data_IF_503718916871
#
_entry.id   IF_503718916871
#
_cell.length_a   1.000
_cell.length_b   1.000
_cell.length_c   1.000
_cell.angle_alpha   90.00
_cell.angle_beta   90.00
_cell.angle_gamma   90.00
#
_symmetry.space_group_name_H-M   'P 1'
#
loop_
_entity.id
_entity.type
_entity.pdbx_description
1 polymer ?
#
# COMPACT_ATOMS: atom_id res chain seq x y z
N UNK A 1 -6.15 20.17 -5.64
CA UNK A 1 -5.48 19.40 -4.66
C UNK A 1 -4.40 19.85 -4.22
N UNK A 2 -4.21 19.23 -2.19
CA UNK A 2 -3.26 19.33 -1.72
C UNK A 2 -2.11 18.33 -1.92
N UNK A 3 -0.86 18.54 -1.74
CA UNK A 3 -0.23 17.66 -1.88
C UNK A 3 0.04 16.48 -1.13
N UNK A 4 -0.55 16.70 0.08
CA UNK A 4 -1.28 15.99 1.55
C UNK A 4 -2.55 14.71 0.87
N UNK A 5 -3.21 15.09 -0.26
CA UNK A 5 -4.29 14.54 -0.99
C UNK A 5 -3.37 13.14 -2.02
N UNK A 6 -2.63 13.80 -2.67
CA UNK A 6 -1.71 13.08 -3.36
C UNK A 6 -0.94 12.21 -3.03
N UNK A 7 -0.28 12.40 -1.54
CA UNK A 7 0.65 11.30 -1.08
C UNK A 7 -0.35 10.15 -0.47
N UNK A 8 -1.10 10.33 -0.02
CA UNK A 8 -2.19 9.36 0.87
C UNK A 8 -3.12 8.65 -0.81
N UNK A 9 -2.97 9.42 -1.98
CA UNK A 9 -4.02 8.64 -2.89
C UNK A 9 -3.05 7.53 -3.41
N UNK A 10 -1.79 8.17 -3.69
CA UNK A 10 -0.55 7.06 -3.95
C UNK A 10 -0.61 5.94 -3.02
N UNK A 11 -0.64 6.33 -1.74
CA UNK A 11 -0.40 5.38 -0.48
C UNK A 11 -1.13 4.38 -1.02
N UNK A 12 -2.21 4.54 -1.30
CA UNK A 12 -3.68 3.98 -1.18
C UNK A 12 -3.52 2.71 -2.58
N UNK A 13 -2.45 3.17 -3.80
CA UNK A 13 -2.03 2.72 -4.65
C UNK A 13 -1.42 1.85 -4.26
N UNK A 14 -0.06 2.02 -4.06
CA UNK A 14 0.95 1.09 -3.08
C UNK A 14 0.25 0.28 -2.56
N UNK A 15 -0.38 0.16 -1.60
CA UNK A 15 -1.62 -0.70 -0.80
C UNK A 15 -2.39 -1.85 -1.41
N UNK A 16 -2.94 -1.48 -2.54
CA UNK A 16 -3.58 -2.16 -3.82
C UNK A 16 -2.58 -3.38 -4.62
N UNK A 17 -1.57 -2.67 -4.75
CA UNK A 17 -0.48 -3.13 -5.52
C UNK A 17 -0.03 -4.37 -4.72
N UNK A 18 0.34 -4.30 -3.53
CA UNK A 18 0.76 -4.69 -2.60
C UNK A 18 -0.12 -6.21 -2.38
N UNK A 19 -1.47 -5.77 -2.21
CA UNK A 19 -2.54 -6.58 -1.45
C UNK A 19 -2.62 -7.64 -3.08
N UNK A 20 -2.45 -7.25 -4.06
CA UNK A 20 -2.80 -8.06 -5.30
C UNK A 20 -1.88 -9.02 -5.43
N UNK A 21 -0.56 -8.74 -5.15
CA UNK A 21 0.43 -9.00 -5.34
C UNK A 21 0.83 -10.23 -4.43
N UNK A 22 0.89 -10.03 -3.36
CA UNK A 22 0.66 -11.09 -2.06
C UNK A 22 -0.07 -11.93 -1.76
N UNK A 23 -1.32 -11.65 -2.62
CA UNK A 23 -2.35 -12.42 -1.94
C UNK A 23 -2.22 -13.93 -3.17
N UNK A 24 -1.56 -13.97 -4.35
CA UNK A 24 -0.79 -15.10 -5.09
C UNK A 24 0.38 -15.88 -3.89
N UNK A 25 0.65 -15.15 -3.31
CA UNK A 25 1.82 -16.12 -2.51
C UNK A 25 1.77 -16.34 -1.11
N UNK A 26 1.07 -15.64 -0.51
CA UNK A 26 0.43 -16.11 0.84
C UNK A 26 -1.00 -15.45 1.16
N UNK A 27 -1.37 -16.01 2.45
CA UNK A 27 -2.37 -15.00 3.03
C UNK A 27 -2.63 -14.07 3.19
N UNK A 28 -2.68 -12.76 2.75
CA UNK A 28 -2.48 -11.28 3.41
C UNK A 28 -4.08 -10.80 3.95
N UNK A 29 -4.03 -10.10 4.51
CA UNK A 29 -5.29 -9.43 4.98
C UNK A 29 -4.97 -7.85 5.16
N UNK A 30 -5.98 -6.97 4.46
CA UNK A 30 -5.56 -5.57 4.85
C UNK A 30 -6.56 -4.91 5.81
N UNK A 31 -5.85 -4.42 7.22
CA UNK A 31 -6.46 -4.03 8.14
C UNK A 31 -7.78 -2.92 7.83
N UNK A 32 -8.71 -2.69 8.09
CA UNK A 32 -9.36 -1.55 8.11
C UNK A 32 -9.19 -0.65 8.99
N UNK A 33 -8.99 0.74 8.39
CA UNK A 33 -9.01 1.64 9.47
C UNK A 33 -9.30 3.24 9.03
N UNK A 34 -9.03 4.20 9.44
CA UNK A 34 -9.75 5.47 9.14
C UNK A 34 -8.48 5.90 8.06
N UNK A 35 -7.22 5.61 8.14
CA UNK A 35 -6.42 6.36 7.58
C UNK A 35 -6.73 5.57 6.17
N UNK A 36 -6.64 4.00 5.69
CA UNK A 36 -7.19 3.48 4.83
C UNK A 36 -8.30 4.04 3.99
N UNK A 37 -9.31 4.37 5.18
CA UNK A 37 -10.86 5.23 4.50
C UNK A 37 -10.59 6.45 3.65
N UNK A 38 -9.51 7.36 4.52
CA UNK A 38 -9.00 8.47 4.06
C UNK A 38 -8.40 8.21 2.54
N UNK A 39 -7.33 8.03 2.36
CA UNK A 39 -6.58 7.20 1.35
C UNK A 39 -7.63 6.48 0.16
N UNK A 40 -8.07 5.82 0.33
CA UNK A 40 -9.46 5.30 -0.48
C UNK A 40 -10.18 7.09 -1.46
N UNK A 41 -10.48 7.17 -0.17
CA UNK A 41 -11.46 8.33 -0.75
C UNK A 41 -10.48 9.46 -1.45
N UNK A 42 -9.66 9.97 -1.50
CA UNK A 42 -8.36 10.73 -1.61
C UNK A 42 -8.25 10.12 -3.52
N UNK A 43 -7.92 8.89 -3.22
CA UNK A 43 -7.70 7.83 -4.84
C UNK A 43 -8.93 8.03 -5.66
N UNK A 44 -10.02 8.35 -5.27
CA UNK A 44 -11.42 8.15 -5.57
C UNK A 44 -11.63 9.11 -6.20
N UNK A 45 -10.80 10.92 -5.87
CA UNK A 45 -11.13 11.65 -6.33
C UNK A 45 -10.86 12.49 -7.53
N UNK A 46 -9.42 11.51 -8.17
CA UNK A 46 -8.61 11.77 -8.94
C UNK A 46 -9.75 10.87 -10.43
N UNK A 47 -9.14 11.20 -11.77
CA UNK A 47 -9.89 10.75 -12.98
C UNK A 47 -9.20 9.71 -12.92
N UNK A 48 -10.11 8.75 -13.52
CA UNK A 48 -9.18 7.40 -14.15
C UNK A 48 -8.01 7.36 -14.80
N UNK A 49 -7.73 8.13 -15.53
CA UNK A 49 -6.51 7.99 -16.19
C UNK A 49 -5.12 8.64 -14.92
N UNK A 50 -5.45 9.18 -13.80
CA UNK A 50 -4.38 9.57 -13.01
C UNK A 50 -4.45 8.24 -12.21
N UNK A 51 -5.98 7.72 -11.67
CA UNK A 51 -5.92 6.42 -11.19
C UNK A 51 -4.86 5.37 -11.54
N UNK A 52 -4.87 5.44 -12.45
CA UNK A 52 -4.35 4.21 -13.92
C UNK A 52 -3.04 4.78 -13.24
N UNK A 53 -2.77 5.90 -13.70
CA UNK A 53 -1.13 6.44 -13.32
C UNK A 53 -0.49 5.90 -12.04
N UNK A 54 -1.01 6.08 -11.05
CA UNK A 54 -0.77 5.62 -9.65
C UNK A 54 -0.72 4.44 -9.50
N UNK A 55 -1.91 3.55 -10.03
CA UNK A 55 -1.58 1.85 -9.97
C UNK A 55 -0.48 1.69 -10.96
N UNK A 56 -0.46 2.01 -11.90
CA UNK A 56 0.74 1.62 -12.61
C UNK A 56 2.13 1.41 -12.05
N UNK A 57 2.54 3.07 -11.70
CA UNK A 57 3.67 3.48 -11.11
C UNK A 57 4.04 2.65 -9.79
N UNK A 58 2.53 2.45 -9.04
CA UNK A 58 3.02 1.46 -7.29
C UNK A 58 3.11 0.46 -8.19
N UNK A 59 2.50 -0.41 -8.73
CA UNK A 59 3.18 -1.98 -9.21
C UNK A 59 4.85 -1.94 -9.91
N UNK A 60 5.27 -1.00 -10.20
CA UNK A 60 6.45 -0.89 -10.37
C UNK A 60 7.43 -0.75 -9.31
N UNK A 61 7.06 -0.10 -8.53
CA UNK A 61 7.66 0.10 -6.89
C UNK A 61 7.55 -1.08 -6.02
N UNK A 62 6.18 -1.97 -5.91
CA UNK A 62 5.76 -2.75 -5.42
C UNK A 62 6.82 -4.18 -5.66
N UNK A 63 6.97 -4.08 -7.44
CA UNK A 63 7.78 -5.32 -7.91
C UNK A 63 9.52 -5.15 -7.76
N UNK A 64 9.79 -4.08 -7.53
CA UNK A 64 11.03 -3.68 -6.98
C UNK A 64 11.44 -4.18 -5.75
N UNK A 65 10.35 -3.63 -4.69
CA UNK A 65 9.92 -4.09 -3.47
C UNK A 65 9.81 -5.84 -2.97
N UNK A 66 9.64 -6.67 -3.74
CA UNK A 66 8.89 -7.60 -4.44
C UNK A 66 10.67 -8.45 -4.46
N UNK A 67 11.14 -7.51 -5.40
CA UNK A 67 12.67 -8.39 -6.53
C UNK A 67 13.55 -8.09 -4.99
N UNK A 68 14.20 -7.03 -4.41
CA UNK A 68 14.55 -6.96 -3.45
C UNK A 68 14.56 -7.14 -1.80
N UNK A 69 13.36 -7.62 -1.26
CA UNK A 69 12.90 -8.30 -0.21
C UNK A 69 13.29 -10.05 -0.24
N UNK A 70 14.30 -10.47 0.00
CA UNK A 70 14.09 -12.20 -0.10
C UNK A 70 13.16 -12.66 1.31
N UNK A 71 12.25 -12.37 2.08
CA UNK A 71 11.57 -12.34 3.36
C UNK A 71 10.17 -12.25 3.15
N UNK A 72 9.82 -11.49 1.84
CA UNK A 72 8.32 -11.88 1.10
C UNK A 72 8.00 -12.81 -0.04
N UNK A 73 9.43 -13.05 -0.43
CA UNK A 73 9.34 -14.70 -1.16
C UNK A 73 9.17 -15.66 -0.72
N UNK A 74 10.40 -16.26 0.36
CA UNK A 74 10.88 -17.56 0.82
C UNK A 74 10.24 -17.70 2.03
N UNK A 75 9.66 -17.19 2.93
CA UNK A 75 8.79 -17.43 3.98
C UNK A 75 7.27 -18.43 4.01
N UNK A 76 7.49 -19.24 2.74
CA UNK A 76 6.32 -20.29 2.11
C UNK A 76 6.34 -21.54 3.30
N UNK A 77 5.54 -21.16 4.39
CA UNK A 77 5.69 -22.48 5.42
C UNK A 77 4.84 -21.91 7.08
N UNK A 78 5.00 -20.71 7.31
CA UNK A 78 4.37 -20.22 8.49
C UNK A 78 3.49 -19.51 7.83
N UNK A 79 1.85 -19.66 8.75
CA UNK A 79 1.00 -18.35 8.42
C UNK A 79 1.11 -17.13 8.90
N UNK A 80 1.75 -16.52 8.33
CA UNK A 80 2.11 -14.92 9.04
C UNK A 80 1.00 -13.88 8.52
N UNK A 81 0.23 -13.23 8.93
CA UNK A 81 -0.49 -12.22 9.14
C UNK A 81 0.12 -11.28 8.54
N UNK A 82 0.60 -10.84 7.53
CA UNK A 82 1.32 -9.49 6.93
C UNK A 82 0.36 -8.09 7.12
N UNK A 83 0.39 -7.28 8.23
CA UNK A 83 -0.64 -5.79 8.47
C UNK A 83 0.11 -5.26 7.56
N UNK A 84 -0.20 -4.77 6.58
CA UNK A 84 0.27 -3.90 5.70
C UNK A 84 -0.58 -2.45 6.38
N UNK A 85 0.17 -2.04 6.91
CA UNK A 85 -0.21 -0.31 7.58
C UNK A 85 0.45 1.30 6.55
N UNK A 86 -0.52 1.46 6.72
CA UNK A 86 -0.65 3.04 5.99
C UNK A 86 0.56 3.84 7.09
N UNK A 87 1.21 4.98 6.73
CA UNK A 87 2.51 4.93 6.95
C UNK A 87 1.83 6.18 7.71
N UNK A 88 1.01 6.40 8.76
CA UNK A 88 0.69 7.90 9.15
C UNK A 88 0.71 7.38 11.05
N UNK A 89 1.67 7.75 11.12
CA UNK A 89 1.57 8.07 12.90
C UNK A 89 2.60 7.30 13.46
N UNK A 90 3.90 7.73 13.56
CA UNK A 90 4.91 7.37 14.65
C UNK A 90 4.59 8.57 15.67
N UNK A 91 3.97 9.13 16.85
CA UNK A 91 4.21 9.93 17.56
C UNK A 91 5.72 10.60 17.79
N UNK A 92 6.18 11.65 17.41
CA UNK A 92 6.75 12.47 17.55
C UNK A 92 7.01 12.45 18.95
N UNK A 93 7.80 12.25 19.66
CA UNK A 93 8.11 12.47 20.84
C UNK A 93 8.78 13.83 21.37
N UNK A 94 7.69 14.41 22.26
CA UNK A 94 8.20 15.99 22.62
C UNK A 94 9.64 15.54 22.98
N UNK A 95 10.26 16.61 22.83
CA UNK A 95 11.54 16.77 22.93
C UNK A 95 11.59 18.64 23.01
#
# INVERSE_FOLDING_TARGET
MTQTQTGKAFEYAILQEFNEKLNNITNVKIVQNDALATAKKYFNQFDKQTQGRYLLTASFAVNFLMDIEPRLKHDIGKKRYIAIRNFNGLPRSIG
#
